data_IF_796261030359
#
_entry.id   IF_796261030359
#
_cell.length_a   1.000
_cell.length_b   1.000
_cell.length_c   1.000
_cell.angle_alpha   90.00
_cell.angle_beta   90.00
_cell.angle_gamma   90.00
#
_symmetry.space_group_name_H-M   'P 1'
#
loop_
_entity.id
_entity.type
_entity.pdbx_description
1 polymer ?
#
# COMPACT_ATOMS: atom_id res chain seq x y z
N UNK A 1 20.67 -9.08 60.01
CA UNK A 1 20.29 -9.93 58.91
C UNK A 1 18.89 -10.23 59.01
N UNK A 2 17.67 -8.79 58.08
CA UNK A 2 18.15 -8.75 56.90
C UNK A 2 17.06 -7.88 57.29
N UNK A 3 17.26 -6.66 55.89
CA UNK A 3 16.39 -5.76 55.78
C UNK A 3 16.34 -5.94 54.51
N UNK A 4 14.59 -5.49 54.08
CA UNK A 4 13.96 -5.54 52.66
C UNK A 4 12.96 -4.39 52.85
N UNK A 5 13.03 -3.43 53.11
CA UNK A 5 13.24 -2.35 51.69
C UNK A 5 11.34 -2.39 51.22
N UNK A 6 10.69 -1.09 51.49
CA UNK A 6 9.32 -0.73 51.12
C UNK A 6 9.64 -0.44 49.21
N UNK A 7 8.35 -0.10 49.11
CA UNK A 7 7.89 0.56 47.98
C UNK A 7 7.73 -0.14 46.70
N UNK A 8 6.81 -1.16 46.43
CA UNK A 8 5.80 -0.99 44.60
C UNK A 8 5.39 -0.01 44.85
N UNK A 9 5.33 1.20 44.45
CA UNK A 9 4.86 2.03 43.85
C UNK A 9 4.92 2.17 42.63
N UNK A 10 4.24 1.09 41.97
CA UNK A 10 3.90 1.54 40.06
C UNK A 10 3.08 2.33 40.23
N UNK A 11 3.39 3.82 39.88
CA UNK A 11 2.32 5.15 39.30
C UNK A 11 3.69 5.60 38.22
N UNK A 12 4.29 4.64 37.71
CA UNK A 12 4.95 5.51 36.69
C UNK A 12 3.68 5.43 35.58
N UNK A 13 2.91 6.37 35.83
CA UNK A 13 2.81 7.19 34.67
C UNK A 13 3.26 7.14 33.08
N UNK A 14 2.85 6.64 32.10
CA UNK A 14 3.78 6.31 31.19
C UNK A 14 3.18 7.84 30.50
N UNK A 15 4.06 8.63 30.29
CA UNK A 15 3.83 9.95 30.15
C UNK A 15 3.76 10.16 28.37
N UNK A 16 2.74 10.01 27.43
CA UNK A 16 3.17 9.99 26.16
C UNK A 16 3.77 11.87 25.90
N UNK A 17 5.18 11.18 25.14
CA UNK A 17 5.28 12.38 24.50
C UNK A 17 5.28 12.58 23.32
N UNK A 18 4.57 13.77 22.97
CA UNK A 18 4.62 14.09 21.35
C UNK A 18 5.45 15.54 21.15
N UNK A 19 5.70 15.90 21.91
CA UNK A 19 6.32 17.39 21.91
C UNK A 19 6.68 17.75 20.60
N UNK A 20 8.03 16.98 20.39
CA UNK A 20 8.41 17.28 18.72
C UNK A 20 7.60 17.25 17.35
N UNK A 21 6.80 16.39 17.58
CA UNK A 21 5.32 16.37 16.88
C UNK A 21 4.43 17.14 16.92
N UNK A 22 4.08 17.77 17.86
CA UNK A 22 3.44 19.36 18.10
C UNK A 22 3.79 20.30 17.81
N UNK A 23 5.52 20.62 17.92
CA UNK A 23 5.95 21.81 17.36
C UNK A 23 6.20 21.71 15.95
N UNK A 24 6.22 20.39 15.18
CA UNK A 24 5.96 20.60 13.86
C UNK A 24 4.69 20.82 13.30
N UNK A 25 3.47 20.25 13.69
CA UNK A 25 2.29 20.30 13.37
C UNK A 25 1.75 21.99 13.87
N UNK A 26 2.23 22.71 14.91
CA UNK A 26 2.03 24.09 15.26
C UNK A 26 3.23 25.01 14.25
N UNK A 27 3.74 24.69 12.98
CA UNK A 27 4.21 25.37 12.38
C UNK A 27 3.26 26.00 11.02
N UNK A 28 2.49 24.85 10.85
CA UNK A 28 1.18 24.78 10.13
C UNK A 28 1.44 24.21 8.81
N UNK A 29 0.60 23.72 7.52
CA UNK A 29 0.68 23.35 6.52
C UNK A 29 1.62 24.10 5.16
N UNK A 30 0.85 25.41 5.48
CA UNK A 30 1.35 26.54 4.72
C UNK A 30 2.89 26.93 5.21
N UNK A 31 3.54 26.36 5.54
CA UNK A 31 4.74 27.14 5.93
C UNK A 31 5.83 26.12 6.26
N UNK A 32 5.61 24.84 6.28
CA UNK A 32 6.30 23.19 6.31
C UNK A 32 7.32 23.43 5.30
N UNK A 33 8.51 23.57 5.58
CA UNK A 33 10.20 22.94 4.34
C UNK A 33 9.76 21.50 3.92
N UNK A 34 10.44 21.28 3.04
CA UNK A 34 10.50 19.73 2.47
C UNK A 34 11.08 18.91 4.25
N UNK A 35 12.29 19.77 4.75
CA UNK A 35 12.51 19.07 5.98
C UNK A 35 11.95 19.09 6.98
N UNK A 36 11.08 19.84 6.94
CA UNK A 36 9.92 19.57 8.18
C UNK A 36 8.74 18.50 8.12
N UNK A 37 8.41 18.23 6.43
CA UNK A 37 7.89 17.25 5.98
C UNK A 37 8.19 15.84 6.45
N UNK A 38 9.47 15.59 6.22
CA UNK A 38 10.07 14.35 6.13
C UNK A 38 10.36 14.35 7.87
N UNK A 39 10.59 14.91 8.97
CA UNK A 39 10.63 15.02 9.88
C UNK A 39 9.54 14.61 10.86
N UNK A 40 8.13 15.33 9.98
CA UNK A 40 6.92 15.08 10.59
C UNK A 40 6.67 13.89 10.40
N UNK A 41 7.01 13.27 8.82
CA UNK A 41 6.07 11.72 8.70
C UNK A 41 7.42 10.75 10.00
N UNK A 42 8.58 11.06 9.64
CA UNK A 42 9.63 10.15 10.99
C UNK A 42 8.60 9.84 12.34
N UNK A 43 8.98 11.51 12.69
CA UNK A 43 8.03 11.86 14.35
C UNK A 43 6.77 10.81 14.22
N UNK A 44 5.82 11.19 13.57
CA UNK A 44 4.52 10.21 13.21
C UNK A 44 4.84 8.76 13.32
N UNK A 45 5.27 8.14 12.59
CA UNK A 45 5.81 6.75 12.58
C UNK A 45 6.17 6.00 13.53
N UNK A 46 6.42 6.84 14.80
CA UNK A 46 7.33 6.83 16.37
C UNK A 46 5.85 6.94 17.13
N UNK A 47 5.35 7.97 16.87
CA UNK A 47 4.13 8.19 17.72
C UNK A 47 3.13 7.33 18.85
N UNK A 48 3.11 7.70 19.68
CA UNK A 48 1.42 7.31 20.20
C UNK A 48 0.47 8.05 20.73
N UNK A 49 -0.66 8.44 19.57
CA UNK A 49 -1.37 9.15 19.66
C UNK A 49 -2.74 8.53 20.50
N UNK A 50 -3.41 9.67 21.08
CA UNK A 50 -4.48 8.94 21.46
C UNK A 50 -5.76 8.96 20.56
N UNK A 51 -6.30 7.77 20.04
CA UNK A 51 -7.59 7.61 18.95
C UNK A 51 -8.83 7.56 19.81
N UNK A 52 -9.61 8.18 19.32
CA UNK A 52 -11.15 8.15 19.58
C UNK A 52 -12.09 6.96 19.45
N UNK A 53 -12.12 6.42 20.29
CA UNK A 53 -12.98 5.36 20.20
C UNK A 53 -14.55 4.67 20.91
N UNK A 54 -15.26 4.03 20.45
CA UNK A 54 -16.32 3.83 21.17
C UNK A 54 -16.35 2.26 21.81
N UNK A 55 -16.15 2.19 22.93
CA UNK A 55 -16.06 0.82 23.92
C UNK A 55 -17.58 0.31 23.82
N UNK A 56 -16.86 -1.37 23.71
CA UNK A 56 -18.53 -1.74 23.38
C UNK A 56 -19.00 -2.03 25.78
N UNK A 57 -20.44 -1.20 25.53
CA UNK A 57 -20.76 -1.17 26.74
C UNK A 57 -21.37 -2.24 27.30
N UNK A 58 -21.46 -3.49 26.92
CA UNK A 58 -21.90 -4.47 26.78
C UNK A 58 -20.92 -5.48 27.95
N UNK A 59 -19.66 -4.77 28.15
CA UNK A 59 -18.58 -6.06 28.69
C UNK A 59 -17.73 -5.17 29.54
N UNK A 60 -18.27 -3.80 30.33
CA UNK A 60 -17.93 -2.90 31.33
C UNK A 60 -17.73 -3.49 32.57
N UNK A 61 -17.33 -4.47 32.99
CA UNK A 61 -16.88 -5.15 34.88
C UNK A 61 -16.95 -3.87 35.52
N UNK A 62 -18.17 -4.03 36.36
CA UNK A 62 -18.23 -3.40 38.23
C UNK A 62 -16.95 -3.98 38.54
N UNK A 63 -15.81 -3.44 38.58
CA UNK A 63 -14.65 -4.09 39.72
C UNK A 63 -14.56 -3.74 41.02
N UNK A 64 -15.97 -3.09 41.21
CA UNK A 64 -15.85 -2.76 42.97
C UNK A 64 -16.92 -3.32 43.58
N UNK A 65 -17.29 -4.58 42.89
CA UNK A 65 -18.75 -5.36 43.38
C UNK A 65 -18.28 -6.86 43.64
N UNK A 66 -17.00 -7.24 43.57
CA UNK A 66 -16.89 -8.99 43.38
C UNK A 66 -16.32 -9.21 44.76
N UNK A 67 -16.92 -10.58 45.14
CA UNK A 67 -16.24 -10.98 46.31
C UNK A 67 -15.27 -12.01 45.73
N UNK A 68 -14.49 -11.95 45.91
CA UNK A 68 -13.20 -13.17 45.96
C UNK A 68 -13.28 -14.20 46.29
N UNK A 69 -14.26 -14.76 45.32
CA UNK A 69 -14.81 -16.94 44.91
C UNK A 69 -15.22 -16.68 43.57
N UNK A 70 -15.05 -16.11 42.69
CA UNK A 70 -15.69 -16.69 41.33
C UNK A 70 -14.67 -17.16 40.45
N UNK A 71 -14.32 -18.28 40.27
CA UNK A 71 -13.55 -18.70 38.95
C UNK A 71 -13.65 -18.03 37.90
N UNK A 72 -12.38 -16.72 37.48
CA UNK A 72 -11.98 -15.82 36.37
C UNK A 72 -12.16 -16.94 35.49
N UNK A 73 -13.32 -16.92 34.40
CA UNK A 73 -13.70 -17.59 33.22
C UNK A 73 -12.84 -16.57 32.22
N UNK A 74 -11.92 -17.33 31.28
CA UNK A 74 -10.92 -16.13 30.34
C UNK A 74 -11.84 -14.93 29.77
N UNK A 75 -11.43 -13.98 30.46
CA UNK A 75 -12.16 -12.54 29.54
C UNK A 75 -11.65 -12.04 28.28
N UNK A 76 -13.25 -12.19 27.12
CA UNK A 76 -12.89 -12.33 25.96
C UNK A 76 -11.98 -10.42 25.67
N UNK A 77 -11.10 -10.32 25.20
CA UNK A 77 -10.57 -9.25 24.58
C UNK A 77 -11.64 -7.98 24.61
N UNK A 78 -11.51 -6.86 25.52
CA UNK A 78 -12.86 -5.69 25.41
C UNK A 78 -12.79 -5.29 23.95
N UNK A 79 -13.64 -5.33 22.93
CA UNK A 79 -13.89 -4.78 21.47
C UNK A 79 -13.69 -3.49 21.84
N UNK A 80 -13.33 -2.58 20.95
CA UNK A 80 -13.95 -0.82 20.36
C UNK A 80 -13.56 -0.77 19.02
N UNK A 81 -14.55 0.06 18.71
CA UNK A 81 -14.93 0.79 17.45
C UNK A 81 -14.29 1.81 17.23
N UNK A 82 -13.46 2.56 16.01
CA UNK A 82 -13.01 3.56 15.59
C UNK A 82 -14.16 4.62 15.90
N UNK A 83 -13.65 5.45 16.36
CA UNK A 83 -15.03 7.28 15.98
C UNK A 83 -14.42 7.17 15.06
N UNK A 84 -15.65 7.64 14.34
CA UNK A 84 -14.97 8.80 12.94
C UNK A 84 -15.81 10.18 12.52
N UNK A 85 -14.82 11.12 11.95
CA UNK A 85 -15.85 11.99 11.48
C UNK A 85 -15.92 11.81 9.97
N UNK A 86 -16.83 12.32 9.52
CA UNK A 86 -17.26 11.98 7.91
C UNK A 86 -16.93 13.45 7.45
N UNK A 87 -15.88 13.97 6.49
CA UNK A 87 -15.30 14.77 5.69
C UNK A 87 -16.48 15.18 4.62
N UNK A 88 -17.08 14.08 4.04
CA UNK A 88 -17.62 13.44 2.74
C UNK A 88 -18.54 12.71 2.85
N UNK A 89 -19.71 12.41 2.36
CA UNK A 89 -21.20 11.49 1.96
C UNK A 89 -20.49 10.24 2.38
N UNK A 90 -19.22 9.33 2.14
CA UNK A 90 -18.55 8.25 1.76
C UNK A 90 -16.79 8.83 2.69
N UNK A 91 -16.33 9.51 3.28
CA UNK A 91 -15.25 9.64 3.46
C UNK A 91 -15.14 9.60 4.79
N UNK A 92 -14.57 8.39 5.89
CA UNK A 92 -14.93 8.44 7.23
C UNK A 92 -13.09 8.25 7.63
N UNK A 93 -12.89 9.84 8.53
CA UNK A 93 -11.98 9.30 9.40
C UNK A 93 -11.92 9.13 10.50
N UNK A 94 -10.06 8.28 10.31
CA UNK A 94 -10.25 8.09 12.40
C UNK A 94 -9.88 9.19 12.61
N UNK A 95 -10.30 9.24 13.78
CA UNK A 95 -9.87 10.54 14.89
C UNK A 95 -8.94 10.23 16.05
N UNK A 96 -7.44 11.33 15.96
CA UNK A 96 -6.44 11.15 16.89
C UNK A 96 -6.04 12.51 17.78
N UNK A 97 -5.40 12.47 18.65
CA UNK A 97 -5.01 13.43 19.28
C UNK A 97 -3.52 13.71 19.33
N UNK A 98 -2.59 14.22 19.55
CA UNK A 98 -1.29 14.01 20.31
C UNK A 98 -0.79 14.17 21.69
N UNK A 99 -2.33 15.07 22.48
CA UNK A 99 -2.24 15.33 23.58
C UNK A 99 -4.08 14.98 23.85
N UNK A 100 -4.05 14.18 25.63
CA UNK A 100 -5.41 14.11 25.80
C UNK A 100 -6.24 15.62 25.68
N UNK A 101 -5.35 16.58 26.51
CA UNK A 101 -5.84 17.68 26.83
C UNK A 101 -6.73 18.40 25.61
N UNK A 102 -6.15 18.24 24.56
CA UNK A 102 -6.70 18.73 23.50
C UNK A 102 -8.42 18.21 23.58
N UNK A 103 -8.58 16.67 23.62
CA UNK A 103 -9.94 16.31 23.79
C UNK A 103 -10.39 17.12 24.95
N UNK A 104 -10.44 17.30 25.73
CA UNK A 104 -10.64 17.86 27.06
C UNK A 104 -11.10 19.68 26.50
N UNK A 105 -10.30 20.64 26.21
CA UNK A 105 -10.44 21.63 25.42
C UNK A 105 -11.59 22.08 24.53
N UNK A 106 -11.72 20.91 23.16
CA UNK A 106 -12.66 21.11 22.23
C UNK A 106 -13.90 20.70 22.79
N UNK A 107 -13.85 20.16 24.33
CA UNK A 107 -15.52 19.50 25.15
C UNK A 107 -15.57 18.17 24.44
N UNK A 108 -14.99 17.53 23.76
CA UNK A 108 -15.52 16.17 23.18
C UNK A 108 -15.66 15.09 24.29
N UNK A 109 -16.30 15.00 24.85
CA UNK A 109 -17.34 13.61 25.59
C UNK A 109 -16.64 11.98 24.97
N UNK A 110 -15.68 11.24 24.68
CA UNK A 110 -15.51 10.42 23.86
C UNK A 110 -14.08 9.60 24.89
N UNK A 111 -14.38 8.20 24.57
CA UNK A 111 -13.70 7.39 25.00
C UNK A 111 -12.08 7.30 24.46
N UNK A 112 -11.35 6.88 24.41
CA UNK A 112 -9.91 7.38 23.69
C UNK A 112 -9.18 5.71 24.51
N UNK A 113 -8.27 5.38 23.58
CA UNK A 113 -7.24 4.47 23.84
C UNK A 113 -5.58 5.16 23.32
N UNK A 114 -4.65 4.83 23.77
CA UNK A 114 -3.04 5.25 23.17
C UNK A 114 -2.76 4.13 22.07
N UNK A 115 -2.19 4.40 21.25
CA UNK A 115 -2.47 3.83 20.17
C UNK A 115 -1.29 3.82 19.57
N UNK A 116 -0.11 3.01 19.48
CA UNK A 116 1.46 3.41 18.30
C UNK A 116 1.17 3.04 17.01
N UNK A 117 1.24 4.20 16.24
CA UNK A 117 0.79 4.54 15.05
C UNK A 117 1.32 3.23 14.02
N UNK A 118 2.41 2.64 14.79
CA UNK A 118 2.76 1.21 13.68
C UNK A 118 1.47 0.37 13.72
N UNK A 119 0.95 0.17 15.44
CA UNK A 119 -0.04 -0.91 15.58
C UNK A 119 -1.43 -0.17 14.90
N UNK A 120 -1.54 0.56 14.91
CA UNK A 120 -2.63 1.63 14.53
C UNK A 120 -2.70 0.97 12.81
N UNK A 121 -1.74 1.07 11.84
CA UNK A 121 -1.30 0.75 10.52
C UNK A 121 -1.65 -0.36 10.55
N UNK A 122 -1.01 -1.96 11.16
CA UNK A 122 -1.20 -3.29 11.30
C UNK A 122 -3.08 -3.12 11.08
N UNK A 123 -3.59 -2.64 11.95
CA UNK A 123 -5.26 -3.12 12.14
C UNK A 123 -5.78 -2.55 10.88
N UNK A 124 -5.57 -0.95 10.14
CA UNK A 124 -5.74 -0.43 9.32
C UNK A 124 -6.07 -1.18 7.86
N UNK A 125 -4.58 -2.29 7.84
CA UNK A 125 -3.96 -3.23 6.82
C UNK A 125 -5.62 -4.53 6.85
N UNK A 126 -5.43 -4.49 8.05
CA UNK A 126 -6.79 -5.78 7.95
C UNK A 126 -8.03 -5.25 7.33
N UNK A 127 -8.28 -3.80 7.78
CA UNK A 127 -10.25 -3.93 7.73
C UNK A 127 -10.26 -3.45 6.10
N UNK A 128 -8.94 -3.01 5.17
CA UNK A 128 -9.07 -2.58 3.55
C UNK A 128 -9.94 -1.04 3.52
N UNK A 129 -10.16 -0.61 2.60
CA UNK A 129 -10.92 0.76 2.49
C UNK A 129 -12.05 1.38 3.31
N UNK A 130 -12.37 0.59 4.46
CA UNK A 130 -13.10 1.30 5.39
C UNK A 130 -12.87 2.52 5.37
N UNK A 131 -11.74 3.49 5.49
CA UNK A 131 -11.22 4.17 5.99
C UNK A 131 -10.62 5.39 4.88
N UNK A 132 -10.77 6.67 4.60
CA UNK A 132 -10.24 7.49 3.94
C UNK A 132 -8.79 7.96 4.42
N UNK A 133 -9.81 8.48 5.85
CA UNK A 133 -7.88 9.39 6.37
C UNK A 133 -7.96 9.24 8.06
N UNK A 134 -6.76 9.76 8.15
CA UNK A 134 -6.46 10.12 9.54
C UNK A 134 -6.69 11.74 10.21
N UNK A 135 -7.19 12.16 10.51
CA UNK A 135 -7.26 13.66 11.33
C UNK A 135 -6.64 13.73 12.84
N UNK A 136 -5.43 14.49 12.49
CA UNK A 136 -4.74 14.43 14.03
C UNK A 136 -5.50 15.92 14.74
N UNK A 137 -5.59 16.17 15.63
CA UNK A 137 -6.13 17.13 16.30
C UNK A 137 -7.12 18.04 15.62
N UNK A 138 -8.39 17.55 15.26
CA UNK A 138 -9.42 18.08 14.63
C UNK A 138 -9.91 19.22 15.26
N UNK A 139 -10.65 19.77 14.69
CA UNK A 139 -11.27 21.62 15.45
C UNK A 139 -9.93 22.20 16.15
N UNK A 140 -8.83 21.85 15.93
CA UNK A 140 -7.96 22.80 16.28
C UNK A 140 -7.31 23.48 14.85
N UNK A 141 -6.95 24.77 15.69
CA UNK A 141 -5.70 25.45 14.57
C UNK A 141 -4.26 24.61 14.14
N UNK A 142 -4.27 23.44 14.18
CA UNK A 142 -3.38 22.62 14.16
C UNK A 142 -3.87 21.28 13.96
N UNK A 143 -4.99 21.03 13.14
CA UNK A 143 -5.36 20.42 12.62
C UNK A 143 -4.64 19.60 10.76
N UNK A 144 -4.20 18.22 11.26
CA UNK A 144 -3.79 18.06 10.14
C UNK A 144 -4.26 16.57 9.16
N UNK A 145 -4.42 16.20 8.47
CA UNK A 145 -5.20 15.31 7.71
C UNK A 145 -4.55 14.77 6.60
N UNK A 146 -4.43 13.16 6.91
CA UNK A 146 -3.86 12.33 5.94
C UNK A 146 -4.17 11.57 5.30
N UNK A 147 -4.05 11.08 4.34
CA UNK A 147 -4.79 9.48 3.78
C UNK A 147 -4.73 8.50 4.12
N UNK A 148 -5.03 7.42 3.95
CA UNK A 148 -5.16 6.49 4.83
C UNK A 148 -4.10 5.65 3.27
N UNK A 149 -3.74 6.15 2.50
CA UNK A 149 -2.64 5.23 1.60
C UNK A 149 -1.22 6.16 1.87
N UNK A 150 -1.44 7.39 1.98
CA UNK A 150 0.04 7.99 2.89
C UNK A 150 0.48 7.28 4.32
N UNK A 151 -0.31 7.27 4.64
CA UNK A 151 -0.30 7.03 6.30
C UNK A 151 0.71 5.45 6.42
N UNK A 152 -0.65 4.74 5.57
CA UNK A 152 0.26 3.24 5.17
C UNK A 152 1.11 2.64 4.64
N UNK A 153 1.95 3.62 3.59
CA UNK A 153 2.90 3.66 3.12
C UNK A 153 4.07 3.96 4.11
N UNK A 154 3.99 4.40 5.50
CA UNK A 154 4.86 4.64 6.25
C UNK A 154 5.38 3.59 6.86
N UNK A 155 4.40 2.86 6.99
CA UNK A 155 4.79 1.39 7.91
C UNK A 155 4.54 0.29 6.78
N UNK A 156 4.72 0.11 5.28
CA UNK A 156 5.03 -0.59 4.32
C UNK A 156 6.52 -1.02 4.26
N UNK A 157 7.03 -1.83 4.74
CA UNK A 157 8.89 -2.30 4.80
C UNK A 157 8.90 -1.41 2.73
N UNK A 158 9.61 -0.88 2.65
CA UNK A 158 10.08 -0.44 1.34
C UNK A 158 10.65 -2.02 1.10
N UNK A 159 9.99 -2.43 -0.01
CA UNK A 159 10.72 -3.72 -0.72
C UNK A 159 12.39 -3.91 -0.69
N UNK A 160 13.12 -5.01 0.56
CA UNK A 160 14.45 -4.93 0.97
C UNK A 160 14.95 -4.64 -0.61
N UNK A 161 14.25 -5.25 -1.81
CA UNK A 161 15.16 -5.14 -2.91
C UNK A 161 14.28 -4.20 -3.98
N UNK A 162 14.48 -2.79 -4.25
CA UNK A 162 13.79 -1.95 -5.07
C UNK A 162 13.21 -2.64 -6.78
N UNK A 163 13.57 -3.68 -7.25
CA UNK A 163 13.31 -4.92 -7.88
C UNK A 163 11.87 -5.13 -7.65
N UNK A 164 11.73 -5.58 -6.28
CA UNK A 164 10.66 -6.59 -6.24
C UNK A 164 9.36 -5.65 -6.15
N UNK A 165 9.57 -4.20 -5.29
CA UNK A 165 8.35 -3.64 -5.31
C UNK A 165 7.67 -2.62 -6.39
N UNK A 166 9.06 -2.68 -7.63
CA UNK A 166 8.24 -2.07 -9.13
C UNK A 166 8.04 -3.49 -9.87
N UNK A 167 8.26 -4.58 -9.29
CA UNK A 167 7.77 -5.87 -10.16
C UNK A 167 6.23 -5.96 -9.50
N UNK A 168 6.16 -5.85 -8.15
CA UNK A 168 4.69 -5.82 -7.50
C UNK A 168 3.85 -4.66 -7.65
N UNK A 169 4.32 -3.79 -7.97
CA UNK A 169 3.41 -2.33 -8.82
C UNK A 169 3.24 -2.57 -10.10
N UNK A 170 3.69 -3.22 -11.12
CA UNK A 170 3.71 -3.83 -12.43
C UNK A 170 3.09 -4.35 -12.44
N UNK A 171 2.88 -5.66 -11.17
CA UNK A 171 1.33 -6.60 -11.22
C UNK A 171 0.19 -6.31 -10.95
N UNK A 172 0.23 -5.55 -10.49
CA UNK A 172 -0.75 -4.90 -10.08
C UNK A 172 -1.58 -3.83 -10.76
N UNK A 173 -0.19 -2.85 -11.63
CA UNK A 173 -1.03 -2.69 -13.06
C UNK A 173 -1.44 -3.31 -13.86
N UNK A 174 -0.81 -4.33 -14.08
CA UNK A 174 -1.23 -5.34 -15.10
C UNK A 174 -2.65 -6.26 -14.77
N UNK A 175 -2.90 -6.54 -13.59
CA UNK A 175 -3.95 -6.80 -13.12
C UNK A 175 -5.32 -5.79 -13.08
N UNK A 176 -4.64 -4.61 -12.61
CA UNK A 176 -6.06 -3.62 -12.98
C UNK A 176 -6.35 -2.89 -14.13
N UNK A 177 -5.40 -2.71 -14.76
CA UNK A 177 -5.35 -1.65 -15.69
C UNK A 177 -4.83 -2.20 -17.17
N UNK A 178 -5.05 -3.15 -17.05
CA UNK A 178 -5.52 -3.74 -18.62
C UNK A 178 -6.00 -3.86 -19.81
N UNK A 179 -5.69 -3.41 -20.43
CA UNK A 179 -7.14 -3.12 -22.14
C UNK A 179 -7.09 -4.58 -22.70
N UNK A 180 -8.08 -5.15 -22.87
CA UNK A 180 -8.66 -5.94 -23.90
C UNK A 180 -8.66 -5.55 -24.69
N UNK A 181 -8.11 -6.32 -25.98
CA UNK A 181 -7.62 -6.06 -27.44
C UNK A 181 -9.05 -6.35 -28.12
N UNK A 182 -9.42 -5.33 -28.95
CA UNK A 182 -10.76 -5.45 -29.90
C UNK A 182 -10.34 -6.11 -31.15
N UNK A 183 -9.23 -6.85 -31.49
CA UNK A 183 -9.00 -6.52 -32.91
C UNK A 183 -7.19 -7.50 -32.34
N UNK A 184 -7.11 -8.01 -34.02
CA UNK A 184 -5.76 -8.70 -34.12
C UNK A 184 -4.32 -7.27 -33.82
N UNK A 185 -3.70 -7.65 -32.79
CA UNK A 185 -2.61 -6.88 -32.86
C UNK A 185 -1.29 -7.65 -32.81
N UNK A 186 -0.38 -6.80 -33.65
CA UNK A 186 1.16 -6.98 -33.30
C UNK A 186 2.07 -6.35 -33.04
N UNK A 187 2.91 -6.66 -31.87
CA UNK A 187 3.55 -6.09 -30.84
C UNK A 187 5.45 -6.97 -31.33
N UNK A 188 6.34 -5.38 -31.01
CA UNK A 188 7.65 -6.08 -31.23
C UNK A 188 8.36 -6.21 -30.05
N UNK A 189 9.50 -7.03 -30.00
CA UNK A 189 10.47 -7.02 -29.39
C UNK A 189 12.13 -7.49 -30.03
N UNK A 190 12.53 -6.97 -29.76
CA UNK A 190 14.07 -6.88 -30.44
C UNK A 190 15.58 -7.16 -29.60
N UNK A 191 16.11 -7.91 -30.05
CA UNK A 191 17.07 -8.70 -29.10
C UNK A 191 18.34 -8.71 -30.09
N UNK A 192 19.63 -9.28 -29.17
CA UNK A 192 20.99 -9.36 -29.59
C UNK A 192 20.56 -11.09 -30.33
N UNK A 193 20.01 -11.91 -29.28
CA UNK A 193 19.97 -13.00 -29.82
C UNK A 193 18.46 -13.59 -30.01
N UNK A 194 18.04 -14.90 -30.09
CA UNK A 194 17.07 -15.80 -30.24
C UNK A 194 16.41 -15.93 -28.69
N UNK A 195 16.02 -15.04 -28.51
CA UNK A 195 15.91 -15.75 -26.86
C UNK A 195 14.40 -16.39 -26.59
N UNK A 196 13.25 -16.32 -27.68
CA UNK A 196 12.30 -16.67 -27.09
C UNK A 196 12.60 -18.39 -27.83
N UNK A 197 13.05 -18.81 -29.04
CA UNK A 197 13.32 -19.74 -29.32
C UNK A 197 14.43 -20.84 -28.22
N UNK A 198 15.37 -20.38 -27.53
CA UNK A 198 16.04 -20.92 -27.10
C UNK A 198 15.57 -21.17 -25.88
N UNK A 199 14.77 -20.04 -25.16
CA UNK A 199 13.67 -21.03 -24.00
C UNK A 199 12.36 -21.56 -24.09
N UNK A 200 12.26 -21.52 -25.49
CA UNK A 200 10.84 -22.12 -25.61
C UNK A 200 11.01 -24.25 -25.21
N UNK A 201 9.91 -24.39 -24.88
CA UNK A 201 9.62 -25.84 -24.87
C UNK A 201 8.94 -26.38 -25.62
N UNK A 202 8.74 -27.20 -26.75
CA UNK A 202 7.99 -28.05 -27.35
C UNK A 202 7.18 -26.78 -28.55
N UNK A 203 8.19 -25.53 -28.35
CA UNK A 203 7.44 -24.68 -29.70
C UNK A 203 6.94 -23.07 -28.56
N UNK A 204 6.75 -23.95 -27.46
CA UNK A 204 6.16 -22.64 -26.95
C UNK A 204 6.71 -21.81 -25.95
N UNK A 205 7.18 -20.51 -26.10
CA UNK A 205 8.09 -19.53 -24.90
C UNK A 205 6.86 -19.21 -24.08
N UNK A 206 7.50 -19.11 -22.86
CA UNK A 206 6.45 -18.61 -21.87
C UNK A 206 7.09 -17.80 -20.75
N UNK A 207 6.35 -16.35 -21.00
CA UNK A 207 7.08 -15.25 -19.99
C UNK A 207 7.11 -15.44 -18.75
N UNK A 208 8.27 -15.50 -18.26
CA UNK A 208 8.47 -15.66 -16.95
C UNK A 208 8.28 -14.20 -15.69
N UNK A 209 8.36 -13.29 -16.54
CA UNK A 209 8.41 -12.24 -16.21
C UNK A 209 7.30 -11.06 -17.17
N UNK A 210 6.90 -9.71 -16.62
CA UNK A 210 6.05 -8.95 -17.70
C UNK A 210 7.04 -8.84 -18.84
N UNK A 211 6.63 -9.38 -19.88
CA UNK A 211 7.34 -9.20 -21.47
C UNK A 211 7.41 -7.73 -21.35
N UNK A 212 7.83 -6.82 -22.06
CA UNK A 212 8.18 -5.61 -22.65
C UNK A 212 8.19 -5.61 -23.61
N UNK A 213 7.47 -5.18 -24.73
CA UNK A 213 6.93 -5.37 -26.14
C UNK A 213 6.69 -3.46 -26.78
N UNK A 214 6.64 -3.38 -28.16
CA UNK A 214 6.52 -2.08 -28.45
C UNK A 214 5.48 -1.89 -29.55
N UNK A 215 4.56 -0.68 -29.87
CA UNK A 215 3.85 -1.08 -31.15
C UNK A 215 4.61 -0.60 -32.47
N UNK A 216 5.71 0.04 -32.16
CA UNK A 216 6.29 0.18 -33.08
C UNK A 216 7.21 -0.67 -33.78
N UNK A 217 6.97 -1.55 -35.04
CA UNK A 217 8.00 -1.81 -35.86
C UNK A 217 9.34 -2.21 -35.86
N UNK A 218 9.97 -0.62 -36.28
CA UNK A 218 11.03 -0.09 -36.21
C UNK A 218 11.78 0.37 -35.10
N UNK A 219 11.58 0.24 -33.43
CA UNK A 219 11.57 0.15 -32.41
C UNK A 219 13.26 -0.81 -32.34
N UNK A 220 14.44 -0.05 -31.83
CA UNK A 220 15.71 -0.10 -31.62
C UNK A 220 16.05 -1.29 -32.76
N UNK A 221 15.76 -0.64 -34.06
CA UNK A 221 16.25 -1.51 -35.41
C UNK A 221 17.74 -1.63 -35.53
N UNK A 222 18.54 -1.28 -34.82
CA UNK A 222 20.11 -1.65 -34.44
C UNK A 222 20.06 -2.72 -33.57
N UNK A 223 19.39 -3.65 -33.34
CA UNK A 223 19.32 -4.97 -32.31
C UNK A 223 19.20 -5.87 -33.93
N UNK A 224 19.86 -6.99 -33.82
CA UNK A 224 19.60 -7.84 -35.40
C UNK A 224 17.89 -8.66 -35.04
N UNK A 225 17.74 -9.49 -33.69
CA UNK A 225 16.97 -10.25 -34.00
C UNK A 225 15.33 -9.58 -33.64
N UNK A 226 14.31 -9.77 -34.24
CA UNK A 226 13.15 -9.27 -34.52
C UNK A 226 12.20 -10.33 -33.82
N UNK A 227 11.51 -10.67 -33.03
CA UNK A 227 10.35 -11.10 -32.54
C UNK A 227 9.02 -10.23 -32.87
N UNK A 228 8.13 -10.91 -33.30
CA UNK A 228 6.58 -10.30 -34.09
C UNK A 228 5.57 -11.35 -32.92
N UNK A 229 4.82 -10.60 -31.72
CA UNK A 229 4.00 -10.61 -30.85
C UNK A 229 2.87 -10.63 -31.26
N UNK A 230 2.04 -12.13 -32.42
CA UNK A 230 0.58 -12.08 -32.65
C UNK A 230 0.19 -12.29 -31.49
N UNK A 231 -0.70 -11.17 -30.98
CA UNK A 231 -2.14 -10.93 -30.04
C UNK A 231 -3.36 -10.75 -30.37
N UNK A 232 -4.36 -11.84 -30.17
CA UNK A 232 -5.11 -11.96 -30.77
C UNK A 232 -6.71 -11.17 -29.95
N UNK A 233 -7.84 -10.91 -30.91
CA UNK A 233 -9.03 -9.87 -30.38
C UNK A 233 -9.42 -10.89 -28.83
N UNK A 234 -9.68 -10.33 -27.65
CA UNK A 234 -10.38 -10.98 -26.28
C UNK A 234 -9.18 -10.98 -25.44
N UNK A 235 -7.52 -10.72 -26.04
CA UNK A 235 -6.33 -10.76 -25.08
C UNK A 235 -5.92 -9.66 -24.51
N UNK A 236 -5.34 -9.89 -23.85
CA UNK A 236 -5.28 -8.53 -22.03
C UNK A 236 -3.87 -8.02 -22.38
N UNK A 237 -3.59 -6.69 -22.71
CA UNK A 237 -2.07 -6.22 -22.38
C UNK A 237 -2.51 -4.78 -21.89
N UNK A 238 -0.78 -4.16 -21.03
CA UNK A 238 -1.32 -2.89 -20.40
C UNK A 238 -0.05 -2.08 -21.33
N UNK A 239 -0.84 -0.64 -21.58
CA UNK A 239 -0.04 0.06 -22.59
C UNK A 239 0.83 0.92 -21.39
N UNK A 240 1.81 1.85 -21.46
CA UNK A 240 2.80 1.86 -20.78
C UNK A 240 3.69 3.33 -20.83
N UNK A 241 2.92 3.82 -22.48
CA UNK A 241 3.53 4.81 -23.42
C UNK A 241 2.78 6.38 -22.90
N UNK A 242 3.57 7.70 -22.43
CA UNK A 242 2.57 8.93 -23.03
C UNK A 242 3.04 9.18 -24.64
N UNK A 243 1.32 9.62 -24.90
CA UNK A 243 1.55 9.93 -26.12
C UNK A 243 2.16 10.82 -26.67
N UNK A 244 2.82 12.01 -25.88
CA UNK A 244 3.55 13.22 -26.10
C UNK A 244 5.32 13.08 -26.08
N UNK A 245 6.08 11.87 -25.41
CA UNK A 245 6.95 11.86 -25.78
C UNK A 245 8.04 11.25 -27.07
N UNK A 246 8.77 11.47 -27.76
CA UNK A 246 9.29 10.31 -28.19
C UNK A 246 10.00 9.35 -28.22
N UNK A 247 9.10 8.37 -29.32
CA UNK A 247 8.86 6.92 -29.12
C UNK A 247 9.77 6.06 -29.17
N UNK A 248 10.98 6.00 -28.06
CA UNK A 248 11.96 5.23 -28.03
C UNK A 248 12.04 3.59 -27.05
N UNK A 249 10.88 4.16 -26.35
CA UNK A 249 10.43 3.02 -25.02
C UNK A 249 10.22 1.82 -25.35
N UNK A 250 9.70 0.60 -25.01
CA UNK A 250 8.44 -0.25 -25.15
C UNK A 250 7.64 0.43 -24.30
N UNK A 251 6.67 0.19 -25.31
CA UNK A 251 4.94 1.47 -24.53
C UNK A 251 3.97 -0.03 -24.38
N UNK A 252 4.25 -1.59 -24.30
CA UNK A 252 3.18 -2.70 -24.32
C UNK A 252 3.96 -3.44 -22.97
N UNK A 253 3.11 -3.44 -21.87
CA UNK A 253 3.64 -4.89 -21.34
C UNK A 253 2.59 -5.88 -21.47
N UNK A 254 2.62 -7.02 -21.30
CA UNK A 254 2.26 -8.78 -21.48
C UNK A 254 2.73 -9.32 -19.72
N UNK A 255 1.22 -9.44 -19.57
CA UNK A 255 1.77 -10.73 -18.08
C UNK A 255 2.55 -11.66 -18.00
N UNK A 256 2.96 -11.55 -17.11
CA UNK A 256 4.02 -13.09 -16.93
C UNK A 256 3.06 -14.52 -16.98
N UNK A 257 3.17 -15.25 -16.71
CA UNK A 257 2.48 -16.84 -17.53
C UNK A 257 2.44 -16.92 -18.84
N UNK A 258 1.85 -15.64 -19.53
CA UNK A 258 1.17 -15.86 -21.37
C UNK A 258 2.71 -16.54 -22.11
N UNK A 259 1.83 -17.22 -22.79
CA UNK A 259 2.05 -18.45 -23.63
C UNK A 259 1.98 -17.87 -24.58
N UNK A 260 3.18 -17.94 -25.40
CA UNK A 260 3.46 -17.77 -27.29
C UNK A 260 4.31 -18.97 -27.73
N UNK A 261 3.39 -20.12 -28.55
CA UNK A 261 3.31 -20.83 -29.39
C UNK A 261 4.23 -19.89 -31.18
N UNK A 262 5.29 -20.81 -31.55
CA UNK A 262 5.96 -20.21 -32.58
C UNK A 262 5.19 -20.53 -33.47
N UNK A 263 4.84 -19.64 -34.66
CA UNK A 263 3.78 -19.60 -35.51
C UNK A 263 4.73 -20.04 -37.22
N UNK A 264 5.73 -19.22 -37.53
CA UNK A 264 6.43 -19.28 -38.47
C UNK A 264 8.11 -18.38 -38.24
N UNK A 265 8.81 -18.71 -39.41
CA UNK A 265 10.25 -17.80 -39.56
C UNK A 265 10.31 -17.10 -40.40
N UNK A 266 10.14 -15.91 -40.37
CA UNK A 266 9.57 -15.14 -41.77
C UNK A 266 11.20 -14.49 -42.51
N UNK A 267 12.10 -14.55 -41.83
CA UNK A 267 13.26 -14.62 -42.43
C UNK A 267 14.26 -15.40 -41.47
N UNK A 268 15.64 -15.03 -41.46
CA UNK A 268 16.97 -15.88 -40.94
C UNK A 268 16.39 -15.27 -39.35
N UNK A 269 16.70 -13.87 -39.51
CA UNK A 269 16.30 -12.85 -37.82
C UNK A 269 14.94 -12.39 -37.76
N UNK A 270 13.88 -13.07 -37.70
CA UNK A 270 12.35 -12.40 -37.78
C UNK A 270 11.83 -13.62 -37.80
N UNK A 271 10.99 -13.35 -36.25
CA UNK A 271 10.52 -14.72 -36.19
C UNK A 271 9.03 -14.57 -35.36
N UNK A 272 7.97 -15.43 -35.65
CA UNK A 272 6.71 -14.58 -35.34
C UNK A 272 6.02 -15.91 -34.38
N UNK A 273 5.27 -15.49 -33.22
CA UNK A 273 4.97 -16.16 -32.55
C UNK A 273 3.23 -15.87 -31.98
N UNK A 274 2.44 -16.71 -31.70
CA UNK A 274 1.30 -16.32 -31.35
C UNK A 274 1.03 -16.44 -29.84
N UNK A 275 0.49 -15.49 -29.49
CA UNK A 275 -0.21 -15.84 -27.83
C UNK A 275 -1.17 -17.15 -27.84
N UNK A 276 -1.09 -17.85 -26.93
CA UNK A 276 -2.01 -19.26 -26.96
C UNK A 276 -3.13 -18.82 -25.33
N UNK A 277 -2.26 -18.95 -24.64
CA UNK A 277 -2.75 -18.34 -23.43
C UNK A 277 -2.25 -17.22 -22.25
N UNK A 278 -3.57 -16.99 -21.40
CA UNK A 278 -2.93 -15.87 -20.70
C UNK A 278 -3.26 -16.33 -19.14
N UNK A 279 -2.93 -17.04 -18.31
CA UNK A 279 -3.33 -17.79 -17.17
C UNK A 279 -2.89 -16.16 -16.15
N UNK A 280 -2.44 -15.56 -16.07
CA UNK A 280 -2.55 -14.37 -15.29
C UNK A 280 -3.56 -13.55 -14.73
N UNK A 281 -4.29 -13.68 -16.29
CA UNK A 281 -5.96 -13.25 -16.18
C UNK A 281 -6.87 -14.40 -16.12
N UNK A 282 -6.88 -15.16 -15.63
CA UNK A 282 -7.69 -16.01 -15.47
C UNK A 282 -8.14 -17.12 -14.00
#
# INVERSE_FOLDING_TARGET
MNEIIDNYNVNEKIEIDNFELEDIISLGVNNLTIADEEEFFKLLKEAQLFILVQLNKEEVFDVDNQKVVEVIKPIPPLGFNFMTLTVNENERSIVAFTRKEIIKEIGLKADHIVMNMRDLAKILMGLGDTFSSIIINPQTEHSIMISINTFLSLFMEKPKNPFIGSLEQTLDKLKNDYVELDNHYMFFIRSDYEFMENESKDGVFVAKMPLRASTDPNFQANLPILHKLMMMEGQKVLYTGNPNEEQTDFDVLIAPGTEFEKYYDEDGDTSVWRCVKQPFYE
#
